data_IF_812090551155
#
_entry.id   IF_812090551155
#
_cell.length_a   1.000
_cell.length_b   1.000
_cell.length_c   1.000
_cell.angle_alpha   90.00
_cell.angle_beta   90.00
_cell.angle_gamma   90.00
#
_symmetry.space_group_name_H-M   'P 1'
#
loop_
_entity.id
_entity.type
_entity.pdbx_description
1 polymer ?
#
# COMPACT_ATOMS: atom_id res chain seq x y z
N UNK A 1 -10.37 24.18 -4.16
CA UNK A 1 -9.26 23.43 -5.04
C UNK A 1 -10.23 21.89 -4.91
N UNK A 2 -9.82 21.23 -6.52
CA UNK A 2 -10.02 19.61 -6.31
C UNK A 2 -8.81 19.01 -5.27
N UNK A 3 -9.29 18.10 -4.37
CA UNK A 3 -8.63 17.52 -3.50
C UNK A 3 -8.34 16.41 -3.95
N UNK A 4 -7.23 15.31 -4.05
CA UNK A 4 -6.81 13.85 -4.44
C UNK A 4 -6.26 13.16 -2.80
N UNK A 5 -6.31 11.55 -2.82
CA UNK A 5 -5.96 10.85 -2.58
C UNK A 5 -5.46 9.80 -3.44
N UNK A 6 -3.87 9.66 -3.35
CA UNK A 6 -3.26 8.35 -4.57
C UNK A 6 -3.64 7.31 -3.84
N UNK A 7 -4.05 6.13 -3.65
CA UNK A 7 -3.43 5.09 -3.81
C UNK A 7 -2.33 3.88 -4.50
N UNK A 8 -1.61 2.88 -3.61
CA UNK A 8 -0.44 2.46 -4.52
C UNK A 8 -0.70 0.88 -4.12
N UNK A 9 -0.33 -0.11 -4.44
CA UNK A 9 -1.02 -1.50 -4.52
C UNK A 9 0.64 -1.88 -4.54
N UNK A 10 0.86 -2.60 -3.63
CA UNK A 10 2.52 -3.30 -3.61
C UNK A 10 2.13 -4.36 -3.66
N UNK A 11 2.31 -5.49 -4.47
CA UNK A 11 2.12 -7.01 -4.37
C UNK A 11 3.48 -7.70 -3.98
N UNK A 12 3.89 -8.25 -3.11
CA UNK A 12 5.07 -8.81 -2.66
C UNK A 12 4.59 -10.57 -2.82
N UNK A 13 5.43 -11.23 -3.21
CA UNK A 13 5.61 -12.94 -3.31
C UNK A 13 6.78 -12.78 -4.26
N UNK A 14 7.04 -14.44 -3.90
CA UNK A 14 8.04 -15.13 -4.14
C UNK A 14 9.11 -14.52 -4.99
N UNK A 15 8.70 -13.79 -5.88
CA UNK A 15 9.10 -13.31 -7.10
C UNK A 15 9.58 -11.61 -6.94
N UNK A 16 9.67 -11.37 -5.72
CA UNK A 16 9.73 -10.27 -5.17
C UNK A 16 11.68 -10.10 -4.98
N UNK A 17 11.94 -9.33 -5.51
CA UNK A 17 13.75 -9.37 -5.47
C UNK A 17 14.08 -8.09 -4.51
N UNK A 18 13.62 -7.03 -4.34
CA UNK A 18 14.08 -5.85 -3.74
C UNK A 18 13.98 -6.54 -1.72
N UNK A 19 15.26 -5.75 -1.55
CA UNK A 19 15.47 -6.01 0.03
C UNK A 19 14.49 -6.29 0.78
N UNK A 20 13.71 -4.78 0.50
CA UNK A 20 12.83 -4.51 1.37
C UNK A 20 11.38 -5.75 1.41
N UNK A 21 11.00 -6.25 0.02
CA UNK A 21 9.85 -6.70 -0.54
C UNK A 21 10.24 -7.78 0.06
N UNK A 22 11.24 -8.49 -0.06
CA UNK A 22 11.65 -9.82 0.51
C UNK A 22 11.76 -9.83 2.22
N UNK A 23 12.01 -8.90 3.05
CA UNK A 23 12.09 -8.79 3.83
C UNK A 23 11.04 -9.06 4.69
N UNK A 24 9.93 -8.10 4.14
CA UNK A 24 8.33 -7.85 4.58
C UNK A 24 8.01 -9.39 4.51
N UNK A 25 8.08 -10.11 2.80
CA UNK A 25 7.48 -11.15 2.53
C UNK A 25 8.31 -12.97 3.34
N UNK A 26 9.30 -12.54 3.56
CA UNK A 26 9.81 -13.35 5.20
C UNK A 26 9.33 -13.26 6.33
N UNK A 27 9.00 -12.44 6.60
CA UNK A 27 8.42 -11.92 8.13
C UNK A 27 6.87 -12.24 8.34
N UNK A 28 6.45 -11.84 7.12
CA UNK A 28 4.77 -12.07 7.22
C UNK A 28 4.17 -13.56 6.58
N UNK A 29 4.72 -14.39 5.94
CA UNK A 29 4.82 -15.71 5.84
C UNK A 29 5.21 -16.68 6.98
N UNK A 30 6.05 -15.74 7.85
CA UNK A 30 6.24 -16.87 9.61
C UNK A 30 5.17 -16.69 10.42
N UNK A 31 4.63 -15.17 10.54
CA UNK A 31 3.39 -14.85 11.30
C UNK A 31 2.28 -15.33 11.07
N UNK A 32 2.25 -15.25 9.47
CA UNK A 32 1.09 -16.35 8.74
C UNK A 32 0.83 -18.11 9.00
N UNK A 33 2.43 -18.52 9.03
CA UNK A 33 2.57 -19.58 9.46
C UNK A 33 2.18 -20.04 11.02
N UNK A 34 2.68 -19.23 11.85
CA UNK A 34 2.06 -19.52 13.30
C UNK A 34 1.02 -19.38 13.27
N UNK A 35 0.23 -18.01 12.91
CA UNK A 35 -1.30 -18.02 12.98
C UNK A 35 -2.21 -18.84 12.75
N UNK A 36 -2.08 -19.60 11.36
CA UNK A 36 -2.63 -20.24 10.91
C UNK A 36 -2.70 -21.76 11.91
N UNK A 37 -1.06 -22.06 11.95
CA UNK A 37 -1.26 -23.16 13.04
C UNK A 37 -2.04 -23.17 13.74
N UNK A 38 -2.20 -22.21 14.60
CA UNK A 38 -2.77 -21.36 16.09
C UNK A 38 -4.42 -21.87 15.64
N UNK A 39 -4.71 -21.40 14.50
CA UNK A 39 -6.41 -21.96 14.24
C UNK A 39 -6.67 -22.79 13.78
N UNK A 40 -5.83 -23.80 12.76
CA UNK A 40 -6.14 -24.98 12.63
C UNK A 40 -5.17 -26.14 13.31
N UNK A 41 -5.02 -26.20 14.79
CA UNK A 41 -3.98 -27.20 15.06
C UNK A 41 -4.24 -28.49 14.30
N UNK A 42 -5.10 -29.08 14.11
CA UNK A 42 -5.36 -30.59 13.40
C UNK A 42 -4.77 -30.89 11.43
N UNK A 43 -4.24 -29.27 10.65
CA UNK A 43 -4.23 -29.42 10.16
C UNK A 43 -4.60 -29.52 8.52
N UNK A 44 -6.09 -29.31 8.99
CA UNK A 44 -6.96 -29.74 7.69
C UNK A 44 -6.89 -28.60 6.94
N UNK A 45 -6.96 -27.86 7.02
CA UNK A 45 -7.22 -26.18 5.59
C UNK A 45 -5.82 -25.86 5.86
N UNK A 46 -4.80 -26.55 4.45
CA UNK A 46 -3.75 -26.06 4.50
C UNK A 46 -3.18 -24.60 3.41
N UNK A 47 -4.53 -23.75 3.33
CA UNK A 47 -4.34 -22.95 2.30
C UNK A 47 -5.48 -21.11 3.28
N UNK A 48 -5.18 -20.55 3.09
CA UNK A 48 -5.81 -19.08 3.86
C UNK A 48 -7.05 -19.26 2.90
N UNK A 49 -7.41 -19.70 1.57
CA UNK A 49 -8.58 -19.53 1.50
C UNK A 49 -9.55 -20.79 2.21
N UNK A 50 -9.05 -21.93 2.28
CA UNK A 50 -9.66 -22.92 2.72
C UNK A 50 -9.68 -22.32 4.58
N UNK A 51 -9.09 -22.29 5.33
CA UNK A 51 -8.91 -21.30 6.55
C UNK A 51 -10.54 -20.39 6.83
N UNK A 52 -10.23 -19.47 5.91
CA UNK A 52 -11.01 -18.28 5.85
C UNK A 52 -12.44 -19.00 5.43
N UNK A 53 -13.04 -20.12 4.62
CA UNK A 53 -13.85 -20.75 4.44
C UNK A 53 -14.83 -21.71 5.57
N UNK A 54 -13.49 -22.26 5.89
CA UNK A 54 -14.43 -22.95 7.33
C UNK A 54 -13.98 -22.62 8.88
N UNK A 55 -12.74 -21.75 9.24
CA UNK A 55 -12.65 -20.79 10.50
C UNK A 55 -13.70 -19.65 10.59
N UNK A 56 -14.55 -19.56 10.85
CA UNK A 56 -15.28 -18.18 11.27
C UNK A 56 -14.47 -17.05 11.56
N UNK A 57 -13.49 -17.17 11.84
CA UNK A 57 -11.98 -15.97 12.60
C UNK A 57 -11.05 -16.01 11.95
N UNK A 58 -11.25 -16.63 10.63
CA UNK A 58 -9.29 -16.79 10.21
C UNK A 58 -9.67 -15.65 8.99
N UNK A 59 -10.36 -14.83 9.07
CA UNK A 59 -10.17 -13.61 8.74
C UNK A 59 -9.48 -12.49 9.28
N UNK A 60 -9.66 -13.05 10.32
CA UNK A 60 -8.08 -12.07 11.37
C UNK A 60 -7.21 -12.22 11.09
N UNK A 61 -6.56 -13.07 10.26
CA UNK A 61 -5.24 -13.67 9.94
C UNK A 61 -4.75 -12.42 8.94
N UNK A 62 -5.46 -11.74 8.50
CA UNK A 62 -4.80 -9.92 7.83
C UNK A 62 -4.67 -9.15 8.74
N UNK A 63 -4.77 -8.89 9.91
CA UNK A 63 -4.82 -7.97 11.27
C UNK A 63 -3.72 -8.76 12.09
N UNK A 64 -3.79 -9.62 12.22
CA UNK A 64 -2.48 -10.78 12.39
C UNK A 64 -1.10 -11.04 11.79
N UNK A 65 -1.47 -11.09 11.02
CA UNK A 65 -0.17 -11.21 10.19
C UNK A 65 0.42 -9.61 9.72
N UNK A 66 -0.49 -8.91 9.50
CA UNK A 66 0.13 -7.32 8.91
C UNK A 66 1.17 -7.16 10.40
N UNK A 67 0.90 -7.22 11.41
CA UNK A 67 1.82 -6.81 12.58
C UNK A 67 3.41 -7.07 12.18
N UNK A 68 3.68 -7.91 11.45
CA UNK A 68 4.81 -8.68 11.54
C UNK A 68 5.06 -7.41 10.02
N UNK A 69 4.50 -6.70 9.16
CA UNK A 69 5.21 -5.77 8.14
C UNK A 69 5.16 -4.45 8.86
N UNK A 70 4.51 -4.10 9.80
CA UNK A 70 4.42 -2.33 10.86
C UNK A 70 5.83 -1.92 10.59
N UNK A 71 7.17 -3.07 11.40
CA UNK A 71 8.49 -2.36 11.37
C UNK A 71 9.29 -2.05 9.99
N UNK A 72 8.86 -2.48 9.04
CA UNK A 72 9.32 -2.62 7.58
C UNK A 72 8.78 -1.47 7.09
N UNK A 73 7.17 -1.15 7.51
CA UNK A 73 6.63 0.20 6.23
C UNK A 73 7.03 1.02 7.74
N UNK A 74 6.91 1.40 8.89
CA UNK A 74 8.11 2.19 8.97
C UNK A 74 9.55 2.85 8.71
N UNK A 75 9.89 1.87 8.09
CA UNK A 75 11.78 1.77 7.36
C UNK A 75 11.41 2.75 6.10
N UNK A 76 10.05 2.73 5.83
CA UNK A 76 9.79 4.05 4.42
C UNK A 76 9.82 5.32 4.41
N UNK A 77 10.04 5.87 6.04
CA UNK A 77 10.00 6.73 6.52
C UNK A 77 8.90 7.79 6.17
N UNK A 78 7.52 7.17 5.91
CA UNK A 78 6.37 7.53 5.68
C UNK A 78 6.19 8.29 3.96
N UNK A 79 7.45 7.86 3.17
CA UNK A 79 6.79 8.02 1.59
C UNK A 79 6.51 6.66 0.63
N UNK A 80 5.38 6.65 -0.07
CA UNK A 80 5.25 5.21 -0.87
C UNK A 80 6.52 5.03 -1.24
N UNK A 81 6.46 3.92 -1.69
CA UNK A 81 7.48 2.81 -2.17
C UNK A 81 7.21 2.72 -3.71
N UNK A 82 7.89 2.65 -4.51
CA UNK A 82 8.03 2.76 -5.80
C UNK A 82 7.33 4.07 -6.67
N UNK A 83 7.03 4.63 -6.03
CA UNK A 83 5.88 5.89 -6.33
C UNK A 83 6.71 6.84 -6.63
N UNK A 84 7.64 7.44 -7.96
CA UNK A 84 8.51 8.84 -7.93
C UNK A 84 7.83 9.59 -8.76
N UNK A 85 8.31 11.26 -8.55
CA UNK A 85 7.90 12.04 -9.71
C UNK A 85 8.69 12.02 -11.10
N UNK A 86 8.33 12.74 -12.17
CA UNK A 86 9.04 12.80 -13.16
C UNK A 86 10.43 12.74 -12.83
N UNK A 87 10.86 13.46 -12.09
CA UNK A 87 12.70 13.82 -11.54
C UNK A 87 13.08 12.59 -11.08
N UNK A 88 11.97 11.57 -11.02
CA UNK A 88 12.84 10.34 -10.09
C UNK A 88 13.31 10.50 -8.72
N UNK A 89 12.16 11.35 -8.02
CA UNK A 89 12.43 11.53 -6.56
C UNK A 89 11.33 10.84 -5.89
N UNK A 90 11.04 10.69 -4.66
CA UNK A 90 10.06 9.97 -4.06
C UNK A 90 9.28 11.47 -3.85
N UNK A 91 8.27 11.24 -3.34
CA UNK A 91 7.30 12.80 -3.94
C UNK A 91 5.88 12.66 -3.40
N UNK A 92 5.35 11.51 -2.64
CA UNK A 92 3.93 11.18 -1.81
C UNK A 92 4.21 10.35 -0.33
N UNK A 93 4.26 11.18 0.66
CA UNK A 93 4.04 11.09 2.07
C UNK A 93 2.60 9.81 1.90
N UNK A 94 2.55 9.15 2.95
CA UNK A 94 1.63 8.02 3.60
C UNK A 94 1.63 8.39 4.86
N UNK A 95 0.54 7.81 5.16
CA UNK A 95 -0.07 7.71 6.72
C UNK A 95 -0.85 6.85 7.06
N UNK A 96 -1.91 6.57 5.75
CA UNK A 96 -2.51 5.22 5.81
C UNK A 96 -2.36 4.15 5.04
N UNK A 97 -2.22 2.97 5.47
CA UNK A 97 -2.02 1.66 4.53
C UNK A 97 -2.88 0.41 5.03
N UNK A 98 -3.12 -0.44 4.35
CA UNK A 98 -4.04 -1.69 4.26
C UNK A 98 -3.74 -2.85 3.69
N UNK A 99 -3.32 -3.68 5.31
CA UNK A 99 -2.42 -5.03 4.62
C UNK A 99 -3.82 -6.27 4.06
N UNK A 100 -3.67 -7.27 3.43
CA UNK A 100 -4.44 -8.09 2.79
C UNK A 100 -3.18 -9.01 2.54
N UNK A 101 -3.79 -10.38 2.80
CA UNK A 101 -3.08 -11.82 2.42
C UNK A 101 -3.61 -12.21 1.06
N UNK A 102 -3.09 -12.21 -0.23
CA UNK A 102 -3.73 -12.75 -1.48
C UNK A 102 -4.06 -14.04 -1.23
N UNK A 103 -2.78 -14.70 -0.97
CA UNK A 103 -3.03 -15.98 -1.30
C UNK A 103 -2.03 -16.94 -0.18
N UNK A 104 -1.63 -18.10 0.93
CA UNK A 104 -0.88 -18.46 1.40
C UNK A 104 -1.12 -19.71 1.51
N UNK A 105 -0.23 -20.67 1.82
CA UNK A 105 -0.53 -22.21 1.90
C UNK A 105 0.62 -22.41 3.52
N UNK A 106 0.36 -23.25 4.32
CA UNK A 106 1.00 -23.56 5.17
C UNK A 106 2.61 -23.87 5.42
N UNK A 107 2.23 -24.68 4.33
CA UNK A 107 3.74 -25.62 4.19
C UNK A 107 4.71 -24.87 2.92
N UNK A 108 4.02 -24.83 1.95
CA UNK A 108 4.50 -23.75 0.61
C UNK A 108 4.48 -22.70 0.78
N UNK A 109 5.84 -21.74 1.36
CA UNK A 109 6.67 -20.52 1.30
C UNK A 109 5.97 -19.77 -0.31
N UNK A 110 5.97 -20.91 -1.44
CA UNK A 110 6.40 -20.09 -3.12
C UNK A 110 4.64 -19.99 -3.05
N UNK A 111 3.93 -20.41 -2.34
CA UNK A 111 2.19 -19.77 -2.23
C UNK A 111 1.90 -18.34 -1.92
N UNK A 112 2.93 -17.73 -0.96
CA UNK A 112 2.83 -16.70 -0.17
C UNK A 112 2.67 -15.30 -0.84
N UNK A 113 1.27 -14.39 -0.89
CA UNK A 113 1.99 -13.42 -1.72
C UNK A 113 0.41 -12.23 -0.74
N UNK A 114 1.04 -11.65 -0.70
CA UNK A 114 0.62 -10.19 0.10
C UNK A 114 0.26 -9.26 -1.15
N UNK A 115 -0.57 -8.13 -0.44
CA UNK A 115 -0.71 -6.69 -0.85
C UNK A 115 -0.60 -5.70 0.76
N UNK A 116 0.24 -4.53 0.31
CA UNK A 116 0.01 -3.70 0.91
C UNK A 116 -0.58 -2.06 0.02
N UNK A 117 -1.62 -1.96 0.56
CA UNK A 117 -1.98 -0.49 -0.18
C UNK A 117 -1.70 0.90 0.77
N UNK A 118 -0.70 1.49 0.02
CA UNK A 118 -0.47 2.72 0.80
C UNK A 118 -1.28 3.83 0.32
N UNK A 119 -2.33 4.83 1.28
CA UNK A 119 -2.56 5.64 0.95
C UNK A 119 -2.39 6.77 1.28
N UNK A 120 -1.81 7.93 0.07
CA UNK A 120 -1.29 9.44 0.31
C UNK A 120 -1.99 10.04 0.76
N UNK A 121 -1.28 11.40 1.51
CA UNK A 121 -2.05 12.60 2.56
C UNK A 121 -2.80 12.77 0.86
N UNK A 122 -3.44 13.55 1.80
CA UNK A 122 -4.48 14.58 0.70
C UNK A 122 -3.69 15.57 0.02
N UNK A 123 -3.61 15.53 -1.58
CA UNK A 123 -3.16 16.45 -2.34
C UNK A 123 -3.73 17.51 -3.25
N UNK A 124 -3.50 18.06 -3.79
CA UNK A 124 -4.21 19.31 -4.58
C UNK A 124 -3.60 19.02 -5.91
N UNK A 125 -4.95 18.44 -6.49
CA UNK A 125 -4.65 17.92 -8.24
C UNK A 125 -4.94 19.65 -8.98
N UNK A 126 -3.94 19.90 -9.69
CA UNK A 126 -3.55 21.37 -10.25
C UNK A 126 -3.82 21.15 -11.85
N UNK A 127 -3.42 19.73 -12.89
CA UNK A 127 -3.91 19.47 -14.15
C UNK A 127 -3.12 18.06 -14.22
N UNK A 128 -3.78 17.82 -15.33
CA UNK A 128 -3.26 15.96 -15.81
C UNK A 128 -2.68 16.56 -17.52
N UNK A 129 -1.63 16.08 -17.69
CA UNK A 129 -0.60 16.74 -18.48
C UNK A 129 -0.10 15.29 -18.98
N UNK A 130 -0.67 14.42 -20.12
CA UNK A 130 -0.33 13.29 -21.27
C UNK A 130 -0.79 11.95 -19.92
N UNK A 131 -0.19 11.07 -19.34
CA UNK A 131 -0.64 10.08 -18.59
C UNK A 131 -0.16 10.79 -17.18
N UNK A 132 0.15 11.51 -16.89
CA UNK A 132 0.66 12.56 -15.61
C UNK A 132 -0.17 13.28 -14.81
N UNK A 133 -0.47 13.13 -13.21
CA UNK A 133 -0.95 14.40 -13.10
C UNK A 133 -0.02 15.64 -12.21
N UNK A 134 -0.49 16.58 -12.49
CA UNK A 134 0.66 17.56 -11.74
C UNK A 134 -0.27 17.69 -10.14
N UNK A 135 0.82 17.74 -9.17
CA UNK A 135 -0.11 18.10 -7.49
C UNK A 135 0.60 18.85 -7.36
N UNK A 136 0.23 19.31 -5.89
CA UNK A 136 0.87 19.91 -4.94
C UNK A 136 0.19 19.69 -3.70
N UNK A 137 1.05 19.63 -2.31
CA UNK A 137 0.47 19.79 -0.99
C UNK A 137 -0.55 20.85 -0.66
N UNK A 138 -1.10 20.11 0.45
CA UNK A 138 -2.76 20.71 1.09
C UNK A 138 -2.43 21.80 1.55
N UNK A 139 -0.97 22.12 2.32
CA UNK A 139 -0.24 23.57 2.67
C UNK A 139 -0.23 24.32 1.63
N UNK A 140 -0.04 24.43 0.26
CA UNK A 140 0.18 25.48 -0.73
C UNK A 140 -1.29 25.96 -1.43
N UNK A 141 -2.42 25.53 -0.53
CA UNK A 141 -3.86 26.05 -1.10
C UNK A 141 -4.02 27.49 -0.91
N UNK A 142 -3.53 28.15 0.40
CA UNK A 142 -3.66 29.62 0.32
C UNK A 142 -2.40 30.76 -0.42
N UNK A 143 -1.54 29.54 -0.86
CA UNK A 143 -0.36 30.29 -1.76
C UNK A 143 -1.22 30.14 -3.38
N UNK A 144 -1.19 29.12 -3.43
CA UNK A 144 -2.13 29.03 -5.41
C UNK A 144 -3.44 29.85 -5.37
N UNK A 145 -4.15 30.47 -4.69
CA UNK A 145 -4.84 31.52 -4.04
C UNK A 145 -4.49 32.73 -4.44
N UNK A 146 -3.09 32.82 -3.82
CA UNK A 146 -2.79 34.31 -4.16
C UNK A 146 -1.94 34.18 -5.08
N UNK A 147 -1.98 33.40 -5.90
CA UNK A 147 -0.92 33.24 -7.15
C UNK A 147 0.51 33.23 -6.96
N UNK A 148 1.11 33.17 -5.86
CA UNK A 148 2.25 33.03 -5.47
C UNK A 148 3.00 31.79 -5.75
N UNK A 149 4.08 31.46 -6.29
CA UNK A 149 4.79 30.48 -6.89
C UNK A 149 4.78 29.39 -5.68
N UNK A 150 4.43 27.82 -6.69
CA UNK A 150 4.35 27.11 -5.62
C UNK A 150 5.11 26.16 -5.90
N UNK A 151 6.11 25.08 -4.93
CA UNK A 151 6.58 23.79 -5.51
C UNK A 151 5.53 22.73 -6.04
N UNK A 152 5.91 22.24 -7.06
CA UNK A 152 4.83 21.00 -7.48
C UNK A 152 5.44 19.73 -7.80
N UNK A 153 4.78 18.80 -7.63
CA UNK A 153 5.33 17.26 -7.96
C UNK A 153 4.34 16.99 -9.45
N UNK A 154 4.98 16.28 -10.69
CA UNK A 154 4.46 15.80 -11.50
C UNK A 154 4.81 14.31 -11.55
N UNK A 155 3.56 13.63 -11.00
CA UNK A 155 3.60 11.85 -11.18
C UNK A 155 3.14 11.42 -12.64
N UNK A 156 4.01 10.36 -12.77
CA UNK A 156 3.34 9.24 -13.73
C UNK A 156 2.47 8.14 -13.72
N UNK A 157 0.88 8.16 -14.24
CA UNK A 157 0.14 7.50 -13.85
C UNK A 157 1.00 5.84 -14.33
N UNK A 158 0.86 5.15 -13.37
CA UNK A 158 1.53 3.68 -13.30
C UNK A 158 1.35 2.47 -13.18
N UNK A 159 1.37 1.39 -13.44
CA UNK A 159 0.39 0.18 -12.44
C UNK A 159 0.34 0.10 -11.33
N UNK A 160 -0.80 -0.14 -10.94
CA UNK A 160 -1.20 0.06 -9.35
C UNK A 160 -1.06 1.11 -8.58
N UNK A 161 -1.06 2.06 -9.01
CA UNK A 161 -1.19 3.51 -8.71
C UNK A 161 -2.78 3.98 -9.16
N UNK A 162 -3.64 3.98 -8.58
CA UNK A 162 -4.80 5.26 -8.59
C UNK A 162 -5.24 5.98 -7.90
N UNK A 163 -6.27 6.95 -8.04
CA UNK A 163 -6.93 7.89 -7.65
C UNK A 163 -7.96 6.92 -6.55
N UNK A 164 -7.76 6.93 -4.95
CA UNK A 164 -8.97 6.59 -4.26
C UNK A 164 -9.61 7.18 -3.70
N UNK A 165 -9.22 8.48 -3.33
CA UNK A 165 -10.59 9.49 -2.78
C UNK A 165 -10.11 10.85 -4.02
N UNK A 166 -11.30 11.49 -4.17
CA UNK A 166 -11.91 12.92 -4.57
C UNK A 166 -12.70 13.18 -4.28
N UNK A 167 -12.35 14.87 -3.96
CA UNK A 167 -13.25 15.75 -2.93
C UNK A 167 -12.38 17.27 -4.01
N UNK A 168 -13.95 17.46 -4.76
CA UNK A 168 -14.47 18.49 -5.31
C UNK A 168 -15.08 19.76 -4.44
N UNK A 169 -14.72 20.93 -3.74
CA UNK A 169 -15.53 22.29 -3.42
C UNK A 169 -16.21 22.14 -4.67
N UNK A 170 -17.19 21.86 -4.31
CA UNK A 170 -18.82 22.93 -4.84
C UNK A 170 -18.88 24.41 -4.57
N UNK A 171 -18.49 24.99 -6.04
CA UNK A 171 -18.74 26.54 -5.60
C UNK A 171 -19.56 26.79 -4.52
#
# INVERSE_FOLDING_TARGET
>A
MKSIRFCYRKVIDVSSRQGWDRAVFDATYLEFYMQAQRLDPEGKHPTFAELTDNIPDAQHLHYLTSSAAIGYIRKLDDVIPDVHSTLGLPCLPFHDFKFEILASHIEDKAQHRIAISFYSDPVIWLETIGSSILITGQDNHEKLRSGEQTETELIPMSSFLSISHYTNPQN
#
